data_IF_354014851427
#
_entry.id   IF_354014851427
#
_cell.length_a   1.000
_cell.length_b   1.000
_cell.length_c   1.000
_cell.angle_alpha   90.00
_cell.angle_beta   90.00
_cell.angle_gamma   90.00
#
_symmetry.space_group_name_H-M   'P 1'
#
loop_
_entity.id
_entity.type
_entity.pdbx_description
1 polymer ?
#
# COMPACT_ATOMS: atom_id res chain seq x y z
N UNK A 1 26.35 -4.14 1.28
CA UNK A 1 27.70 -5.38 1.92
C UNK A 1 27.33 -5.82 3.47
N UNK A 2 26.74 -4.95 4.28
CA UNK A 2 25.86 -5.83 5.43
C UNK A 2 25.31 -6.54 5.00
N UNK A 3 24.14 -6.59 4.22
CA UNK A 3 23.11 -7.47 3.76
C UNK A 3 23.81 -8.82 3.42
N UNK A 4 24.95 -8.38 2.66
CA UNK A 4 25.07 -9.56 1.70
C UNK A 4 26.02 -10.76 3.20
N UNK A 5 26.37 -9.81 3.99
CA UNK A 5 27.26 -10.71 5.18
C UNK A 5 25.97 -11.30 5.74
N UNK A 6 25.07 -10.87 6.04
CA UNK A 6 23.85 -11.32 6.41
C UNK A 6 23.55 -12.23 5.91
N UNK A 7 22.80 -12.55 4.80
CA UNK A 7 22.62 -13.81 3.71
C UNK A 7 23.47 -14.71 3.98
N UNK A 8 25.07 -14.75 3.67
CA UNK A 8 25.85 -15.96 3.66
C UNK A 8 26.05 -16.43 4.99
N UNK A 9 25.68 -15.31 6.00
CA UNK A 9 25.68 -15.96 7.72
C UNK A 9 24.94 -16.61 7.93
N UNK A 10 23.32 -16.62 6.99
CA UNK A 10 21.79 -17.63 7.56
C UNK A 10 21.99 -18.23 6.81
N UNK A 11 22.60 -18.76 5.51
CA UNK A 11 23.17 -20.26 5.26
C UNK A 11 23.92 -20.88 6.03
N UNK A 12 24.77 -20.30 6.25
CA UNK A 12 25.36 -21.50 6.68
C UNK A 12 25.46 -21.49 8.37
N UNK A 13 24.89 -20.80 8.80
CA UNK A 13 24.06 -20.91 10.11
C UNK A 13 23.31 -22.04 10.00
N UNK A 14 22.18 -21.82 8.60
CA UNK A 14 21.13 -22.91 8.84
C UNK A 14 21.55 -24.17 8.52
N UNK A 15 22.92 -24.33 7.62
CA UNK A 15 22.98 -25.80 7.55
C UNK A 15 24.20 -26.12 8.89
N UNK A 16 24.83 -25.24 9.80
CA UNK A 16 25.16 -25.91 10.79
C UNK A 16 24.60 -25.77 12.22
N UNK A 17 23.42 -25.60 12.13
CA UNK A 17 22.52 -25.63 13.34
C UNK A 17 22.46 -27.12 13.50
N UNK A 18 22.89 -27.42 13.98
CA UNK A 18 22.40 -29.21 14.17
C UNK A 18 20.99 -29.05 15.21
N UNK A 19 19.80 -28.92 14.56
CA UNK A 19 18.55 -28.83 14.75
C UNK A 19 18.00 -30.31 14.57
N UNK A 20 18.01 -30.94 15.60
CA UNK A 20 18.09 -32.59 15.24
C UNK A 20 16.55 -32.90 15.16
N UNK A 21 15.93 -31.92 14.48
CA UNK A 21 14.53 -32.13 14.29
C UNK A 21 14.04 -31.46 13.28
N UNK A 22 13.46 -32.19 12.17
CA UNK A 22 13.17 -31.40 10.62
C UNK A 22 12.16 -29.98 10.72
N UNK A 23 11.33 -30.25 12.42
CA UNK A 23 9.97 -29.49 12.82
C UNK A 23 11.23 -27.88 13.00
N UNK A 24 11.75 -28.26 13.50
CA UNK A 24 13.08 -26.71 13.83
C UNK A 24 13.40 -26.00 12.59
N UNK A 25 13.53 -26.93 11.81
CA UNK A 25 13.95 -26.33 10.55
C UNK A 25 12.73 -25.89 9.28
N UNK A 26 12.00 -26.09 9.72
CA UNK A 26 10.67 -25.68 9.16
C UNK A 26 10.01 -24.55 9.82
N UNK A 27 10.10 -24.29 10.88
CA UNK A 27 9.50 -23.18 11.95
C UNK A 27 10.56 -21.89 12.05
N UNK A 28 12.10 -22.04 11.69
CA UNK A 28 12.87 -21.29 11.54
C UNK A 28 12.74 -20.69 9.98
N UNK A 29 12.39 -21.71 8.84
CA UNK A 29 12.28 -20.83 7.58
C UNK A 29 10.97 -20.10 7.50
N UNK A 30 9.71 -20.37 8.31
CA UNK A 30 8.62 -19.00 8.17
C UNK A 30 8.76 -18.14 9.49
N UNK A 31 10.19 -17.97 9.98
CA UNK A 31 10.73 -16.85 11.15
C UNK A 31 10.55 -15.65 10.03
N UNK A 32 10.90 -15.58 8.58
CA UNK A 32 11.11 -14.53 7.61
C UNK A 32 9.96 -14.54 7.29
N UNK A 33 9.82 -12.76 7.04
CA UNK A 33 8.72 -12.40 6.30
C UNK A 33 8.82 -12.84 5.10
N UNK A 34 9.59 -12.65 4.01
CA UNK A 34 10.06 -12.63 3.19
C UNK A 34 9.92 -14.20 2.50
N UNK A 35 10.28 -14.95 3.29
CA UNK A 35 10.27 -16.75 3.18
C UNK A 35 8.66 -16.69 3.43
N UNK A 36 8.13 -16.02 4.21
CA UNK A 36 6.50 -16.50 4.51
C UNK A 36 5.90 -16.07 2.83
N UNK A 37 6.18 -14.43 2.36
CA UNK A 37 5.56 -14.12 1.13
C UNK A 37 6.05 -14.89 -0.26
N UNK A 38 7.25 -15.32 -0.56
CA UNK A 38 7.66 -16.46 -0.90
C UNK A 38 6.54 -17.40 -1.06
N UNK A 39 6.83 -17.92 -0.20
CA UNK A 39 5.72 -19.16 -0.04
C UNK A 39 4.23 -19.33 -0.03
N UNK A 40 3.85 -18.03 0.18
CA UNK A 40 2.23 -17.50 -0.14
C UNK A 40 2.39 -17.33 -1.74
N UNK A 41 2.98 -16.59 -2.35
CA UNK A 41 2.99 -16.60 -3.64
C UNK A 41 3.43 -18.00 -4.86
N UNK A 42 4.37 -19.04 -4.33
CA UNK A 42 4.28 -20.12 -4.90
C UNK A 42 3.23 -20.23 -4.91
N UNK A 43 2.16 -21.06 -3.43
CA UNK A 43 0.95 -21.53 -3.42
C UNK A 43 -0.28 -20.92 -4.14
N UNK A 44 0.13 -19.44 -4.23
CA UNK A 44 -1.40 -18.44 -5.13
C UNK A 44 -0.59 -18.94 -6.63
N UNK A 45 0.52 -19.02 -7.21
CA UNK A 45 0.51 -19.44 -8.63
C UNK A 45 -0.02 -20.91 -8.77
N UNK A 46 -0.02 -22.02 -8.13
CA UNK A 46 -0.27 -23.26 -8.06
C UNK A 46 -2.39 -23.25 -8.19
N UNK A 47 -2.32 -22.51 -7.47
CA UNK A 47 -3.88 -22.23 -7.05
C UNK A 47 -4.76 -21.78 -8.41
N UNK A 48 -4.12 -20.43 -8.71
CA UNK A 48 -3.88 -19.88 -10.11
C UNK A 48 -4.18 -20.73 -11.48
N UNK A 49 -2.62 -21.63 -11.36
CA UNK A 49 -3.19 -22.99 -12.38
C UNK A 49 -3.90 -23.98 -12.24
N UNK A 50 -4.07 -24.06 -11.57
CA UNK A 50 -5.41 -24.90 -10.91
C UNK A 50 -6.70 -24.44 -11.68
N UNK A 51 -7.26 -23.30 -11.07
CA UNK A 51 -8.55 -22.84 -11.43
C UNK A 51 -8.10 -22.16 -12.90
N UNK A 52 -7.15 -22.37 -13.38
CA UNK A 52 -7.09 -22.03 -14.77
C UNK A 52 -7.39 -23.09 -15.84
N UNK A 53 -6.63 -24.13 -15.53
CA UNK A 53 -7.30 -25.78 -15.99
C UNK A 53 -8.91 -26.29 -15.72
N UNK A 54 -9.72 -25.79 -14.99
CA UNK A 54 -11.03 -25.72 -15.07
C UNK A 54 -11.79 -24.98 -15.92
N UNK A 55 -12.59 -26.12 -17.01
CA UNK A 55 -13.51 -25.40 -18.08
C UNK A 55 -14.36 -24.68 -17.22
N UNK A 56 -14.89 -23.99 -16.29
CA UNK A 56 -15.51 -22.90 -16.02
C UNK A 56 -14.96 -21.45 -16.47
N UNK A 57 -15.79 -20.69 -16.92
CA UNK A 57 -15.38 -19.17 -17.23
C UNK A 57 -15.37 -18.00 -16.32
N UNK A 58 -16.02 -18.57 -15.28
CA UNK A 58 -16.04 -17.74 -14.12
C UNK A 58 -14.60 -17.93 -13.81
N UNK A 59 -13.82 -19.48 -13.18
CA UNK A 59 -12.69 -19.52 -13.14
C UNK A 59 -11.54 -19.28 -13.53
N UNK A 60 -11.76 -19.29 -14.97
CA UNK A 60 -10.90 -18.05 -15.94
C UNK A 60 -10.29 -16.48 -15.72
N UNK A 61 -11.78 -16.08 -15.22
CA UNK A 61 -11.28 -15.05 -14.86
C UNK A 61 -10.73 -14.67 -13.60
N UNK A 62 -11.17 -15.13 -12.43
CA UNK A 62 -10.74 -15.23 -11.17
C UNK A 62 -8.94 -15.85 -11.71
N UNK A 63 -8.82 -16.67 -12.27
CA UNK A 63 -7.45 -16.88 -11.99
C UNK A 63 -6.28 -16.13 -12.97
N UNK A 64 -6.90 -15.08 -13.80
CA UNK A 64 -6.46 -14.02 -14.56
C UNK A 64 -6.05 -12.90 -13.41
N UNK A 65 -7.39 -12.51 -12.33
CA UNK A 65 -6.23 -11.70 -11.57
C UNK A 65 -6.07 -12.45 -10.20
N UNK A 66 -5.65 -13.68 -10.21
CA UNK A 66 -4.90 -14.11 -9.20
C UNK A 66 -3.37 -14.35 -9.82
N UNK A 67 -3.12 -14.31 -11.32
CA UNK A 67 -1.99 -14.30 -11.60
C UNK A 67 -1.27 -13.07 -11.79
N UNK A 68 -2.48 -11.55 -12.26
CA UNK A 68 -1.60 -10.40 -12.56
C UNK A 68 -1.12 -10.61 -10.62
N UNK A 69 -2.11 -10.34 -10.02
CA UNK A 69 -1.41 -10.27 -8.06
C UNK A 69 -0.09 -11.10 -7.87
N UNK A 70 0.25 -12.07 -8.75
CA UNK A 70 1.58 -13.15 -8.08
C UNK A 70 2.11 -12.56 -8.95
N UNK A 71 1.88 -12.25 -10.04
CA UNK A 71 3.46 -11.25 -10.78
C UNK A 71 3.73 -10.12 -9.77
N UNK A 72 2.62 -9.44 -9.40
CA UNK A 72 3.03 -8.14 -8.60
C UNK A 72 3.91 -8.30 -7.14
N UNK A 73 3.76 -10.03 -6.71
CA UNK A 73 4.27 -10.01 -5.80
C UNK A 73 6.48 -10.64 -6.54
N UNK A 74 6.15 -11.34 -7.04
CA UNK A 74 7.28 -11.46 -7.94
C UNK A 74 8.16 -10.46 -8.24
N UNK A 75 7.40 -9.28 -8.61
CA UNK A 75 8.29 -7.84 -8.82
C UNK A 75 9.17 -7.62 -7.87
N UNK A 76 7.84 -7.54 -6.77
CA UNK A 76 8.54 -6.90 -5.02
C UNK A 76 9.83 -7.96 -5.09
N UNK A 77 9.84 -8.77 -5.04
CA UNK A 77 10.68 -10.17 -4.59
C UNK A 77 11.84 -10.07 -5.58
N UNK A 78 11.86 -9.26 -7.22
CA UNK A 78 13.32 -8.89 -7.82
C UNK A 78 14.28 -7.96 -7.38
N UNK A 79 13.29 -6.98 -6.32
CA UNK A 79 14.15 -6.04 -5.71
C UNK A 79 15.35 -6.50 -5.20
N UNK A 80 15.03 -7.29 -4.19
CA UNK A 80 15.64 -8.20 -3.44
C UNK A 80 17.10 -8.32 -4.55
N UNK A 81 16.92 -9.12 -5.48
CA UNK A 81 18.75 -9.11 -6.54
C UNK A 81 19.15 -7.45 -7.09
N UNK A 82 18.23 -6.69 -6.72
CA UNK A 82 18.89 -5.06 -6.82
C UNK A 82 19.64 -4.79 -5.98
N UNK A 83 19.23 -5.18 -4.62
CA UNK A 83 19.99 -5.02 -2.97
C UNK A 83 21.41 -5.77 -3.31
N UNK A 84 21.97 -6.66 -3.64
CA UNK A 84 23.19 -7.00 -4.31
C UNK A 84 23.87 -6.43 -4.89
N UNK A 85 23.20 -5.25 -6.14
CA UNK A 85 23.67 -4.61 -6.88
C UNK A 85 24.68 -3.46 -5.70
N UNK A 86 26.05 -3.75 -6.15
CA UNK A 86 26.80 -2.55 -5.00
C UNK A 86 26.49 -0.78 -5.28
N UNK A 87 26.35 -0.59 -6.75
CA UNK A 87 25.18 0.85 -6.92
C UNK A 87 24.24 0.81 -6.39
N UNK A 88 23.03 -0.07 -6.26
CA UNK A 88 21.66 -0.21 -6.27
C UNK A 88 21.35 -0.28 -4.58
N UNK A 89 22.28 -1.35 -4.15
CA UNK A 89 21.94 -1.47 -2.47
C UNK A 89 21.94 -0.62 -1.24
N UNK A 90 23.21 0.06 -1.67
CA UNK A 90 23.25 1.25 -0.54
C UNK A 90 22.38 2.28 -0.83
N UNK A 91 21.86 2.55 -1.57
CA UNK A 91 20.70 3.28 -2.22
C UNK A 91 19.32 3.24 -1.73
N UNK A 92 18.60 1.93 -1.74
CA UNK A 92 17.88 1.39 -1.61
C UNK A 92 17.34 0.97 0.32
N UNK A 93 18.56 1.22 0.93
CA UNK A 93 18.76 0.29 2.36
C UNK A 93 18.20 1.96 2.58
N UNK A 94 18.97 3.26 2.25
CA UNK A 94 18.68 4.49 2.46
C UNK A 94 17.62 4.72 2.11
N UNK A 95 16.54 4.67 1.45
CA UNK A 95 15.33 4.47 0.93
C UNK A 95 14.48 4.00 2.01
N UNK A 96 14.95 2.64 2.19
CA UNK A 96 14.04 1.69 3.37
C UNK A 96 14.08 2.51 4.50
N UNK A 97 14.46 3.15 5.11
CA UNK A 97 15.08 3.85 6.58
C UNK A 97 14.05 4.67 6.58
N UNK A 98 14.17 5.49 5.16
CA UNK A 98 12.94 6.43 5.19
C UNK A 98 11.74 6.51 5.09
N UNK A 99 10.88 5.03 4.86
CA UNK A 99 9.72 4.85 4.76
C UNK A 99 9.29 4.12 6.00
N UNK A 100 10.75 3.99 6.93
CA UNK A 100 10.23 3.91 8.51
C UNK A 100 9.57 5.32 9.01
N UNK A 101 10.31 5.92 8.55
CA UNK A 101 10.01 7.76 9.17
C UNK A 101 8.78 8.35 8.56
N UNK A 102 8.28 7.69 7.40
CA UNK A 102 6.92 8.63 6.74
C UNK A 102 5.67 7.91 6.99
N UNK A 103 6.03 6.19 8.11
CA UNK A 103 4.53 6.09 9.08
C UNK A 103 3.85 6.73 9.55
N UNK A 104 4.66 7.74 10.23
CA UNK A 104 3.90 8.27 11.33
C UNK A 104 3.30 9.95 10.27
N UNK A 105 4.31 10.17 9.47
CA UNK A 105 2.87 11.19 8.40
C UNK A 105 2.25 10.72 7.90
N UNK A 106 2.26 9.22 7.00
CA UNK A 106 0.86 8.80 6.25
C UNK A 106 -0.32 9.01 7.67
N UNK A 107 0.02 8.25 8.47
CA UNK A 107 -1.05 7.88 9.65
C UNK A 107 -1.75 9.07 9.70
N UNK A 108 -0.74 10.59 9.62
CA UNK A 108 -1.19 12.21 10.27
C UNK A 108 -2.46 12.28 8.81
N UNK A 109 -2.02 12.52 7.72
CA UNK A 109 -2.72 12.35 6.41
C UNK A 109 -3.42 11.95 6.38
N UNK A 110 -3.71 10.12 6.60
CA UNK A 110 -5.25 9.97 6.71
C UNK A 110 -5.92 10.36 7.55
N UNK A 111 -5.54 10.52 9.02
CA UNK A 111 -6.58 11.12 9.70
C UNK A 111 -7.08 12.79 9.70
N UNK A 112 -6.43 13.08 8.14
CA UNK A 112 -7.07 14.95 7.89
C UNK A 112 -7.75 14.33 6.49
N UNK A 113 -7.05 13.87 5.89
CA UNK A 113 -8.21 12.80 4.63
C UNK A 113 -9.51 12.42 5.35
N UNK A 114 -9.40 11.49 6.38
CA UNK A 114 -11.43 11.17 6.71
C UNK A 114 -11.83 12.16 7.62
N UNK A 115 -11.39 13.01 7.82
CA UNK A 115 -11.83 14.48 8.57
C UNK A 115 -12.36 15.09 7.43
N UNK A 116 -11.86 15.90 6.26
CA UNK A 116 -12.66 16.29 5.21
C UNK A 116 -13.66 15.61 4.34
N UNK A 117 -12.92 14.24 3.94
CA UNK A 117 -13.90 13.38 3.20
C UNK A 117 -15.25 13.22 3.40
N UNK A 118 -15.13 12.39 4.92
CA UNK A 118 -16.32 12.50 5.79
C UNK A 118 -17.65 14.00 5.55
N UNK A 119 -16.95 14.95 6.68
CA UNK A 119 -17.67 16.11 5.98
C UNK A 119 -18.10 16.87 4.67
N UNK A 120 -16.95 16.61 4.09
CA UNK A 120 -17.18 17.61 2.55
C UNK A 120 -18.41 16.17 2.09
N UNK A 121 -18.47 14.80 2.05
CA UNK A 121 -19.19 13.91 1.15
C UNK A 121 -20.63 14.19 2.13
N UNK A 122 -20.91 14.80 3.06
CA UNK A 122 -22.15 14.87 4.17
C UNK A 122 -23.06 16.24 3.94
N UNK A 123 -22.07 17.01 3.58
CA UNK A 123 -22.73 18.64 3.32
C UNK A 123 -23.03 18.53 1.82
N UNK A 124 -22.37 17.69 0.93
CA UNK A 124 -22.59 17.72 -0.60
C UNK A 124 -23.93 16.93 -1.21
N UNK A 125 -23.81 15.79 -0.49
CA UNK A 125 -25.07 14.24 -0.74
C UNK A 125 -25.87 14.42 0.55
N UNK A 126 -25.74 15.51 1.62
CA UNK A 126 -26.79 14.91 2.64
C UNK A 126 -27.01 14.07 2.85
N UNK A 127 -28.20 13.16 3.23
CA UNK A 127 -28.81 12.24 3.65
C UNK A 127 -29.25 10.80 2.85
N UNK A 128 -27.81 10.05 2.25
CA UNK A 128 -27.92 8.80 1.37
C UNK A 128 -27.80 7.29 2.20
N UNK A 129 -28.68 6.24 1.28
CA UNK A 129 -28.66 5.18 2.85
C UNK A 129 -27.10 4.48 2.71
N UNK A 130 -26.86 3.95 3.84
CA UNK A 130 -25.95 3.02 3.45
C UNK A 130 -25.23 1.97 2.60
N UNK A 131 -24.28 2.33 1.94
CA UNK A 131 -23.82 1.65 0.95
C UNK A 131 -22.43 1.19 1.13
N UNK A 132 -22.13 0.06 1.25
CA UNK A 132 -20.64 -0.63 1.38
C UNK A 132 -20.13 -0.08 0.43
N UNK A 133 -20.18 1.14 -0.66
CA UNK A 133 -19.38 1.31 -1.61
C UNK A 133 -19.17 3.31 -0.83
N UNK A 134 -19.89 3.64 0.33
CA UNK A 134 -19.71 5.11 0.65
C UNK A 134 -18.13 4.91 1.40
N UNK A 135 -17.85 4.42 1.74
CA UNK A 135 -16.58 4.37 2.53
C UNK A 135 -15.42 4.81 1.44
N UNK A 136 -15.31 3.90 0.17
CA UNK A 136 -14.77 3.85 -1.12
C UNK A 136 -14.92 5.55 -1.74
N UNK A 137 -16.19 6.15 -1.47
CA UNK A 137 -16.43 7.43 -2.19
C UNK A 137 -15.71 8.27 -1.44
N UNK A 138 -15.56 8.35 -0.06
CA UNK A 138 -15.41 9.06 0.59
C UNK A 138 -13.92 9.63 0.58
N UNK A 139 -13.50 8.60 1.02
CA UNK A 139 -11.84 8.28 0.57
C UNK A 139 -11.62 8.74 -0.85
N UNK A 140 -11.98 8.56 -1.57
CA UNK A 140 -11.54 9.00 -3.23
C UNK A 140 -12.15 10.60 -3.48
N UNK A 141 -12.89 11.15 -2.56
CA UNK A 141 -12.94 12.75 -2.57
C UNK A 141 -11.78 13.37 -2.09
N UNK A 142 -11.13 12.93 -0.84
CA UNK A 142 -9.94 13.48 -0.28
C UNK A 142 -8.69 13.40 -0.91
N UNK A 143 -8.88 12.12 -1.58
CA UNK A 143 -7.43 11.34 -2.03
C UNK A 143 -7.14 12.36 -2.89
N UNK A 144 -8.10 12.42 -3.94
CA UNK A 144 -7.55 13.12 -5.52
C UNK A 144 -7.19 14.44 -5.43
N UNK A 145 -7.59 15.06 -3.91
CA UNK A 145 -7.50 16.58 -4.03
C UNK A 145 -5.58 16.56 -3.70
N UNK A 146 -4.88 15.72 -2.90
CA UNK A 146 -3.89 15.56 -2.26
C UNK A 146 -3.12 15.95 -3.46
N UNK A 147 -3.53 15.02 -4.75
CA UNK A 147 -2.81 15.01 -5.69
C UNK A 147 -3.01 16.25 -6.80
N UNK A 148 -3.38 16.90 -6.25
CA UNK A 148 -4.13 18.55 -7.17
C UNK A 148 -5.07 18.18 -8.56
N UNK A 149 -6.23 16.85 -8.50
CA UNK A 149 -7.50 16.78 -8.97
C UNK A 149 -8.37 16.96 -8.18
N UNK A 150 -9.41 18.63 -8.29
CA UNK A 150 -10.18 19.16 -7.28
C UNK A 150 -11.27 18.98 -8.03
N UNK A 151 -11.78 17.85 -7.78
CA UNK A 151 -12.98 17.40 -8.38
C UNK A 151 -13.97 18.25 -7.57
N UNK A 152 -14.30 18.42 -5.47
CA UNK A 152 -15.18 18.78 -4.88
C UNK A 152 -15.17 20.28 -5.30
N UNK A 153 -14.16 21.25 -6.35
CA UNK A 153 -14.92 22.62 -6.72
C UNK A 153 -15.85 22.46 -7.31
N UNK A 154 -16.06 21.36 -8.98
CA UNK A 154 -16.96 21.16 -9.12
C UNK A 154 -18.04 20.70 -8.95
N UNK A 155 -18.44 19.69 -7.65
CA UNK A 155 -19.34 19.74 -6.59
C UNK A 155 -20.04 20.61 -6.38
N UNK A 156 -19.18 21.80 -5.96
CA UNK A 156 -19.33 22.81 -5.30
C UNK A 156 -20.43 24.19 -6.34
N UNK A 157 -19.68 24.17 -7.37
CA UNK A 157 -20.52 25.04 -8.37
C UNK A 157 -22.11 24.36 -8.50
N UNK A 158 -22.15 22.53 -8.31
CA UNK A 158 -23.49 22.66 -8.69
C UNK A 158 -24.65 22.90 -7.49
N UNK A 159 -23.78 22.86 -6.48
CA UNK A 159 -24.38 22.82 -4.94
C UNK A 159 -24.78 24.24 -4.23
N UNK A 160 -25.40 25.07 -5.08
CA UNK A 160 -26.05 26.49 -4.09
C UNK A 160 -26.58 26.07 -3.21
N UNK A 161 -25.71 26.98 -1.86
CA UNK A 161 -26.16 26.92 -0.81
C UNK A 161 -25.06 27.22 0.58
N UNK A 162 -25.98 26.85 2.10
CA UNK A 162 -24.60 27.63 3.03
C UNK A 162 -23.68 26.33 2.88
N UNK A 163 -24.42 25.00 2.82
CA UNK A 163 -23.48 24.01 2.64
C UNK A 163 -21.93 24.11 1.42
N UNK A 164 -22.66 24.21 0.97
CA UNK A 164 -21.31 24.84 -0.77
C UNK A 164 -20.38 25.81 -0.22
N UNK A 165 -20.81 26.80 0.41
CA UNK A 165 -19.96 27.63 1.21
C UNK A 165 -18.67 26.94 1.80
N UNK A 166 -19.54 26.08 3.17
CA UNK A 166 -18.65 25.68 4.18
C UNK A 166 -18.27 24.55 3.50
N UNK A 167 -18.08 24.02 2.53
CA UNK A 167 -17.53 23.18 1.74
C UNK A 167 -15.95 23.59 1.43
N UNK A 168 -16.68 24.51 0.43
CA UNK A 168 -15.59 25.42 -0.23
C UNK A 168 -14.13 25.95 1.10
N UNK A 169 -14.86 26.29 1.94
CA UNK A 169 -13.56 26.70 2.95
C UNK A 169 -13.34 25.41 3.78
N UNK A 170 -13.61 24.69 3.62
CA UNK A 170 -13.17 23.14 4.22
C UNK A 170 -12.05 22.88 3.11
N UNK A 171 -12.60 22.98 1.87
CA UNK A 171 -11.51 22.51 0.80
C UNK A 171 -10.38 23.16 0.54
N UNK A 172 -10.54 24.72 0.89
CA UNK A 172 -9.28 25.50 1.04
C UNK A 172 -8.66 25.32 2.50
N UNK A 173 -9.13 25.28 3.85
CA UNK A 173 -8.46 24.61 4.63
C UNK A 173 -7.51 23.20 4.57
N UNK A 174 -8.15 22.39 3.70
CA UNK A 174 -7.79 20.96 3.96
C UNK A 174 -6.50 21.34 2.79
N UNK A 175 -6.47 21.72 1.63
CA UNK A 175 -5.85 21.76 0.52
C UNK A 175 -4.09 22.54 1.49
N UNK A 176 -4.51 23.93 1.93
CA UNK A 176 -3.55 24.49 2.99
C UNK A 176 -2.46 23.46 3.97
N UNK A 177 -3.44 22.79 4.71
CA UNK A 177 -3.04 21.66 5.51
C UNK A 177 -2.22 20.22 4.95
N UNK A 178 -3.05 19.67 4.43
CA UNK A 178 -2.49 18.37 3.63
C UNK A 178 -1.99 18.25 2.31
N UNK A 179 -2.23 19.15 1.49
CA UNK A 179 -2.01 19.48 0.14
C UNK A 179 -0.38 20.29 0.37
N UNK A 180 -0.35 21.40 0.91
CA UNK A 180 0.60 22.41 1.05
C UNK A 180 1.63 22.01 1.99
N UNK A 181 0.81 22.38 3.38
CA UNK A 181 1.78 22.02 4.55
C UNK A 181 2.36 20.81 4.95
N UNK A 182 1.81 19.48 4.53
CA UNK A 182 2.14 18.45 4.87
C UNK A 182 2.76 17.62 4.07
N UNK A 183 2.28 17.82 2.80
CA UNK A 183 3.34 17.01 1.94
C UNK A 183 4.46 17.92 1.44
N UNK A 184 4.54 19.04 1.54
CA UNK A 184 5.95 19.87 1.42
C UNK A 184 6.97 19.69 2.80
N UNK A 185 6.32 19.41 3.94
CA UNK A 185 7.08 18.90 5.11
C UNK A 185 7.57 17.34 4.99
N UNK A 186 6.65 16.89 4.11
CA UNK A 186 7.42 15.41 3.86
C UNK A 186 8.41 15.57 3.24
N UNK A 187 8.50 16.34 1.93
CA UNK A 187 9.22 16.39 0.83
C UNK A 187 10.91 17.06 1.38
N UNK A 188 10.63 17.61 2.67
CA UNK A 188 11.54 18.26 3.65
C UNK A 188 12.38 17.45 4.54
N UNK A 189 11.55 16.51 4.92
CA UNK A 189 12.27 15.35 5.77
C UNK A 189 12.45 14.11 5.12
N UNK A 190 12.61 14.06 3.23
CA UNK A 190 13.73 12.94 2.42
C UNK A 190 14.49 14.18 2.06
#
# INVERSE_FOLDING_TARGET
MCLQSVEVTDYTTFFASDARTYSGKIRGYFSSIWNVVDTLAITLFFIAFTLRLLPVEKCFCVARIIFALDLSIWYMRTLDIFFAVQKLGPKLVMIAEMIHDLKFFVFMLTVFMFSFGVSAYALIHGVEPFSWHLPRKIFNIAYWEIFGEVTVLDMVEDSYGPAGYLTYFLLVCYMAVAATLLVNLLIAMF
#
